data_IF_438169791550
#
_entry.id   IF_438169791550
#
_cell.length_a   1.000
_cell.length_b   1.000
_cell.length_c   1.000
_cell.angle_alpha   90.00
_cell.angle_beta   90.00
_cell.angle_gamma   90.00
#
_symmetry.space_group_name_H-M   'P 1'
#
loop_
_entity.id
_entity.type
_entity.pdbx_description
1 polymer ?
#
# COMPACT_ATOMS: atom_id res chain seq x y z
N UNK A 1 6.82 -14.23 15.78
CA UNK A 1 7.20 -13.04 15.63
C UNK A 1 6.31 -12.56 15.18
N UNK A 2 5.97 -10.92 15.73
CA UNK A 2 5.78 -9.96 15.62
C UNK A 2 5.53 -9.38 14.12
N UNK A 3 4.37 -9.25 13.25
CA UNK A 3 4.78 -9.12 12.03
C UNK A 3 4.67 -6.94 11.90
N UNK A 4 5.97 -6.55 11.51
CA UNK A 4 5.99 -5.68 11.33
C UNK A 4 4.88 -5.07 10.62
N UNK A 5 4.53 -3.24 10.51
CA UNK A 5 3.70 -2.86 10.11
C UNK A 5 4.01 -3.23 8.32
N UNK A 6 5.19 -3.08 8.17
CA UNK A 6 5.75 -3.48 6.55
C UNK A 6 4.95 -4.41 6.39
N UNK A 7 5.10 -5.54 6.47
CA UNK A 7 5.07 -6.98 6.48
C UNK A 7 3.22 -7.07 6.39
N UNK A 8 2.38 -6.27 6.87
CA UNK A 8 1.20 -6.27 6.92
C UNK A 8 0.95 -5.51 5.50
N UNK A 9 1.05 -4.35 5.50
CA UNK A 9 1.28 -3.25 3.87
C UNK A 9 1.50 -4.26 2.59
N UNK A 10 2.57 -5.39 2.97
CA UNK A 10 3.30 -5.87 1.83
C UNK A 10 2.32 -6.95 1.31
N UNK A 11 1.71 -7.90 2.60
CA UNK A 11 0.63 -8.44 1.93
C UNK A 11 -0.18 -7.88 1.44
N UNK A 12 -1.25 -6.96 1.85
CA UNK A 12 -2.33 -6.06 1.29
C UNK A 12 -2.09 -5.93 -0.11
N UNK A 13 -0.68 -5.23 -0.37
CA UNK A 13 -0.25 -5.44 -1.52
C UNK A 13 -0.05 -5.95 -2.76
N UNK A 14 0.17 -7.25 -2.20
CA UNK A 14 0.09 -8.39 -2.68
C UNK A 14 -1.44 -9.14 -3.00
N UNK A 15 -2.12 -9.05 -2.39
CA UNK A 15 -3.82 -9.17 -2.14
C UNK A 15 -4.82 -8.15 -2.73
N UNK A 16 -4.30 -7.24 -2.89
CA UNK A 16 -4.99 -6.09 -3.49
C UNK A 16 -4.29 -5.88 -4.97
N UNK A 17 -3.24 -6.23 -5.75
CA UNK A 17 -2.34 -6.23 -7.03
C UNK A 17 -2.02 -4.63 -6.86
N UNK A 18 -1.64 -3.54 -5.69
CA UNK A 18 -1.81 -2.30 -5.79
C UNK A 18 -0.39 -1.89 -5.96
N UNK A 19 0.26 -0.88 -6.41
CA UNK A 19 1.65 -0.49 -6.20
C UNK A 19 1.56 0.08 -5.05
N UNK A 20 2.81 0.36 -4.36
CA UNK A 20 3.09 0.81 -2.84
C UNK A 20 2.88 2.69 -2.67
N UNK A 21 3.17 3.06 -4.33
CA UNK A 21 3.13 4.65 -4.31
C UNK A 21 1.28 4.80 -4.33
N UNK A 22 0.51 4.21 -5.18
CA UNK A 22 -0.91 4.49 -4.91
C UNK A 22 -1.40 4.28 -3.43
N UNK A 23 -1.26 2.89 -2.82
CA UNK A 23 -1.32 2.93 -1.43
C UNK A 23 -1.19 3.77 -0.62
N UNK A 24 -0.28 4.20 -0.78
CA UNK A 24 0.51 5.64 0.11
C UNK A 24 -0.23 6.93 0.00
N UNK A 25 -0.26 7.38 -1.44
CA UNK A 25 -1.41 8.10 -1.91
C UNK A 25 -2.78 7.87 -0.98
N UNK A 26 -3.38 6.64 -1.37
CA UNK A 26 -4.68 6.49 -0.86
C UNK A 26 -5.03 6.36 0.16
N UNK A 27 -4.14 5.97 1.53
CA UNK A 27 -3.81 5.67 2.77
C UNK A 27 -3.71 6.97 3.13
N UNK A 28 -2.63 7.65 3.19
CA UNK A 28 -2.02 8.83 3.94
C UNK A 28 -1.89 10.20 3.11
N UNK A 29 -1.65 10.14 1.65
CA UNK A 29 -1.58 10.98 1.10
C UNK A 29 -0.07 11.39 0.53
N UNK A 30 0.52 10.29 1.14
CA UNK A 30 2.35 10.11 0.94
C UNK A 30 2.38 8.73 -0.38
N UNK A 31 2.44 9.13 -1.35
CA UNK A 31 3.25 8.23 -1.95
C UNK A 31 4.70 7.28 -1.81
N UNK A 32 5.51 8.22 -0.75
CA UNK A 32 6.92 7.75 -0.28
C UNK A 32 6.74 6.56 0.82
N UNK A 33 5.64 6.19 1.74
CA UNK A 33 5.07 5.62 2.95
C UNK A 33 6.26 4.52 2.65
N UNK A 34 5.77 3.72 2.03
CA UNK A 34 6.20 2.59 1.83
C UNK A 34 7.84 2.20 1.21
N UNK A 35 8.21 3.16 0.73
CA UNK A 35 9.67 3.33 0.53
C UNK A 35 10.73 3.67 1.48
N UNK A 36 9.96 4.18 2.45
CA UNK A 36 10.50 5.01 3.42
C UNK A 36 10.68 3.99 4.66
N UNK A 37 9.36 3.51 4.73
CA UNK A 37 9.22 1.81 5.67
C UNK A 37 10.26 0.87 5.28
N UNK A 38 10.41 1.12 4.22
CA UNK A 38 11.67 -0.33 3.49
C UNK A 38 13.09 0.29 3.77
N UNK A 39 13.28 1.69 4.15
CA UNK A 39 14.25 2.00 3.91
C UNK A 39 14.61 2.22 5.89
N UNK A 40 13.73 1.74 6.10
CA UNK A 40 13.60 2.01 7.97
C UNK A 40 13.00 3.14 8.63
N UNK A 41 12.11 3.73 8.17
CA UNK A 41 11.37 5.05 8.85
C UNK A 41 10.29 4.25 9.49
N UNK A 42 10.36 4.33 10.91
CA UNK A 42 9.38 4.16 11.85
C UNK A 42 7.74 5.06 11.52
N UNK A 43 7.04 4.11 10.56
CA UNK A 43 5.87 5.14 10.95
C UNK A 43 5.22 5.32 12.09
N UNK A 44 5.01 6.68 12.72
CA UNK A 44 4.44 6.59 13.92
C UNK A 44 2.83 6.62 13.88
N UNK A 45 2.05 6.75 15.23
CA UNK A 45 0.74 6.29 15.47
C UNK A 45 -0.22 6.87 14.69
N UNK A 46 -0.07 7.73 14.02
CA UNK A 46 -0.85 8.69 13.31
C UNK A 46 -0.83 7.69 11.99
N UNK A 47 0.09 7.90 11.26
CA UNK A 47 0.28 7.00 10.08
C UNK A 47 0.01 5.13 10.60
N UNK A 48 0.09 4.78 11.00
CA UNK A 48 -0.62 3.57 11.28
C UNK A 48 -1.99 3.31 11.84
N UNK A 49 -2.53 4.18 12.56
CA UNK A 49 -3.71 4.55 12.40
C UNK A 49 -4.49 4.65 10.94
N UNK A 50 -3.90 5.37 10.57
CA UNK A 50 -4.76 5.80 8.88
C UNK A 50 -4.50 4.89 8.13
N UNK A 51 -3.37 4.18 7.97
CA UNK A 51 -3.11 2.93 7.27
C UNK A 51 -3.95 1.54 7.62
N UNK A 52 -4.13 1.26 8.76
CA UNK A 52 -4.75 0.39 9.48
C UNK A 52 -6.32 0.33 9.19
N UNK A 53 -7.04 2.17 9.02
CA UNK A 53 -8.21 2.48 8.94
C UNK A 53 -8.27 1.94 7.13
N UNK A 54 -7.71 2.23 6.45
CA UNK A 54 -7.79 2.13 4.75
C UNK A 54 -7.37 0.71 4.47
N UNK A 55 -6.81 -0.21 4.95
CA UNK A 55 -7.11 -1.79 4.71
C UNK A 55 -8.46 -2.27 4.96
N UNK A 56 -9.00 -2.12 6.41
CA UNK A 56 -10.06 -2.63 7.39
C UNK A 56 -11.10 -2.06 5.84
N UNK A 57 -11.14 -0.72 5.27
CA UNK A 57 -12.25 -0.27 4.68
C UNK A 57 -12.08 -0.83 3.46
N UNK A 58 -10.56 -0.76 3.06
CA UNK A 58 -10.82 -1.39 1.58
C UNK A 58 -11.45 -3.29 1.74
N UNK A 59 -10.86 -3.90 3.01
CA UNK A 59 -11.01 -5.19 3.11
C UNK A 59 -12.62 -5.05 3.49
N UNK A 60 -13.59 -4.02 3.89
CA UNK A 60 -14.96 -4.09 3.86
C UNK A 60 -15.33 -4.07 2.77
N UNK A 61 -15.24 -2.61 1.95
CA UNK A 61 -15.68 -3.01 0.32
C UNK A 61 -14.73 -4.01 -0.40
N UNK A 62 -14.13 -4.96 -0.46
CA UNK A 62 -13.91 -5.93 -1.38
C UNK A 62 -15.29 -7.27 -0.98
N UNK A 63 -15.51 -7.25 0.17
CA UNK A 63 -16.13 -7.82 1.04
C UNK A 63 -17.78 -7.97 0.64
N UNK A 64 -17.79 -6.29 0.59
CA UNK A 64 -18.93 -5.80 0.19
C UNK A 64 -19.77 -6.08 -1.33
N UNK A 65 -18.76 -6.60 -2.02
CA UNK A 65 -18.91 -6.57 -3.64
C UNK A 65 -18.65 -5.25 -4.54
N UNK A 66 -18.15 -4.25 -3.99
CA UNK A 66 -17.90 -3.02 -4.64
C UNK A 66 -16.67 -2.58 -5.00
N UNK A 67 -15.42 -3.82 -4.50
CA UNK A 67 -14.21 -2.65 -5.48
C UNK A 67 -14.18 -2.87 -6.78
N UNK A 68 -14.23 -2.32 -7.52
CA UNK A 68 -13.62 -2.01 -8.67
C UNK A 68 -12.14 -1.42 -7.99
N UNK A 69 -11.22 -2.07 -9.07
CA UNK A 69 -10.03 -1.50 -8.56
C UNK A 69 -9.63 -0.34 -8.90
N UNK A 70 -9.42 0.49 -7.75
CA UNK A 70 -9.40 2.18 -7.66
C UNK A 70 -7.93 2.02 -8.28
N UNK A 71 -7.28 1.41 -9.55
CA UNK A 71 -6.10 1.68 -10.26
C UNK A 71 -6.42 2.45 -11.08
N UNK A 72 -6.00 3.87 -10.57
CA UNK A 72 -5.76 5.73 -11.39
C UNK A 72 -5.50 4.82 -12.64
N UNK A 73 -5.77 5.46 -13.99
CA UNK A 73 -6.50 5.51 -14.67
C UNK A 73 -4.77 6.26 -15.47
N UNK A 74 -4.33 6.51 -14.70
CA UNK A 74 -2.40 7.68 -14.93
C UNK A 74 -1.42 6.50 -14.87
N UNK A 75 -1.52 5.42 -13.88
CA UNK A 75 -0.54 4.86 -13.58
C UNK A 75 -0.16 3.78 -14.05
N UNK A 76 -0.77 3.25 -15.37
CA UNK A 76 -0.50 2.41 -16.34
C UNK A 76 0.76 2.46 -17.19
N UNK A 77 0.97 3.66 -16.89
CA UNK A 77 2.83 4.50 -17.76
C UNK A 77 3.65 3.92 -16.45
N UNK A 78 3.60 3.60 -15.28
CA UNK A 78 4.94 3.66 -14.49
C UNK A 78 5.23 2.06 -14.43
N UNK A 79 4.06 0.81 -14.95
CA UNK A 79 4.63 -0.14 -14.57
C UNK A 79 5.73 -0.96 -16.04
N UNK A 80 6.41 0.67 -16.68
CA UNK A 80 7.52 0.16 -17.69
C UNK A 80 9.09 0.14 -16.97
N UNK A 81 9.31 0.64 -15.99
CA UNK A 81 10.78 1.01 -14.88
C UNK A 81 10.48 0.38 -13.93
N UNK A 82 11.30 -0.81 -13.55
CA UNK A 82 11.92 -1.69 -12.90
C UNK A 82 11.81 -2.93 -12.89
N UNK A 83 12.76 -3.74 -13.67
CA UNK A 83 13.20 -4.96 -13.47
C UNK A 83 14.73 -4.96 -12.84
N UNK A 84 14.50 -5.04 -11.48
CA UNK A 84 15.97 -5.11 -11.15
C UNK A 84 16.07 -4.50 -9.26
N UNK A 85 15.70 -5.02 -8.25
CA UNK A 85 16.41 -5.37 -7.24
C UNK A 85 16.15 -6.66 -6.68
N UNK A 86 17.32 -7.99 -6.52
CA UNK A 86 17.86 -8.87 -5.66
C UNK A 86 18.66 -9.87 -6.65
N UNK A 87 19.77 -9.83 -6.73
CA UNK A 87 20.78 -10.70 -6.80
C UNK A 87 21.64 -10.26 -7.65
#
# INVERSE_FOLDING_TARGET
MERSLLQRIEAFLHESAMPPSVFGRAAVHDPRLVSDLRGGREAGLDIRCRVEHFMNKWRAERRAGRVRPQGDRRTRAARALNPGAQA
#
